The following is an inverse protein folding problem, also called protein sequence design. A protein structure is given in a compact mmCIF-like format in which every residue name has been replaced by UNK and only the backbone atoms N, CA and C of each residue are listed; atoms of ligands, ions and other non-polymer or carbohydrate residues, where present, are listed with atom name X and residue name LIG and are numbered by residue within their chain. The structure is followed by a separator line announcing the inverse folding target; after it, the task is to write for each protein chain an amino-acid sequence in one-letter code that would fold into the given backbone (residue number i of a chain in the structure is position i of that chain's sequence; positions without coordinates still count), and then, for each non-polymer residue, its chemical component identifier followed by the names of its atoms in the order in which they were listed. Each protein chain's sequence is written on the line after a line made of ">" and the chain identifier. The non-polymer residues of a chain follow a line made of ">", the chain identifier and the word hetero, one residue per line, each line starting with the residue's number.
data_IF_484372680199
#
_entry.id   IF_484372680199
#
_cell.length_a   1.000
_cell.length_b   1.000
_cell.length_c   1.000
_cell.angle_alpha   90.00
_cell.angle_beta   90.00
_cell.angle_gamma   90.00
#
_symmetry.space_group_name_H-M   'P 1'
#
loop_
_entity.id
_entity.type
_entity.pdbx_description
1 polymer ?
#
# COMPACT_ATOMS: atom_id res chain seq x y z
N UNK A 1 33.83 10.72 -22.10
CA UNK A 1 33.37 11.74 -21.25
C UNK A 1 33.89 10.84 -20.17
N UNK A 2 33.73 12.00 -19.13
CA UNK A 2 34.12 12.18 -17.63
C UNK A 2 32.61 12.81 -16.99
N UNK A 3 31.75 11.49 -16.38
CA UNK A 3 30.62 11.99 -15.76
C UNK A 3 30.67 11.70 -14.32
N UNK A 4 31.94 11.96 -13.64
CA UNK A 4 31.88 11.41 -12.73
C UNK A 4 31.57 13.03 -11.47
N UNK A 5 30.69 12.64 -10.71
CA UNK A 5 29.70 13.80 -9.55
C UNK A 5 28.45 13.79 -10.07
N UNK A 6 28.10 13.11 -11.74
CA UNK A 6 26.55 13.33 -12.32
C UNK A 6 26.22 12.11 -10.95
N UNK A 7 24.68 12.74 -11.40
CA UNK A 7 23.62 12.01 -10.21
C UNK A 7 22.77 11.43 -11.77
N UNK A 8 22.74 9.85 -11.78
CA UNK A 8 21.63 9.31 -12.40
C UNK A 8 20.88 8.47 -11.89
N UNK A 9 20.02 7.78 -12.34
CA UNK A 9 18.99 6.89 -12.14
C UNK A 9 18.78 5.57 -12.89
N UNK A 10 19.00 4.42 -11.74
CA UNK A 10 18.82 3.17 -12.27
C UNK A 10 17.46 3.22 -12.97
N UNK A 11 17.21 2.20 -14.18
CA UNK A 11 16.09 2.85 -14.85
C UNK A 11 15.34 1.21 -14.83
N UNK A 12 16.42 0.22 -14.13
CA UNK A 12 14.92 -1.07 -13.41
C UNK A 12 14.49 -0.58 -12.26
N UNK A 13 15.14 0.10 -11.34
CA UNK A 13 14.64 0.48 -10.03
C UNK A 13 14.29 2.08 -9.92
N UNK A 14 14.48 2.72 -10.67
CA UNK A 14 14.48 4.30 -10.38
C UNK A 14 15.00 4.87 -9.42
N UNK A 15 16.00 4.24 -8.50
CA UNK A 15 17.00 4.59 -7.52
C UNK A 15 18.01 5.39 -8.43
N UNK A 16 18.72 6.10 -7.28
CA UNK A 16 19.18 7.41 -7.64
C UNK A 16 20.85 6.50 -7.34
N UNK A 17 21.60 6.55 -8.33
CA UNK A 17 22.93 6.32 -8.38
C UNK A 17 24.36 7.40 -8.89
N UNK A 18 25.09 7.34 -8.06
CA UNK A 18 25.89 8.25 -7.74
C UNK A 18 27.32 7.62 -8.81
N UNK A 19 27.70 8.73 -10.15
CA UNK A 19 28.82 8.31 -10.44
C UNK A 19 30.17 8.37 -10.09
N UNK A 20 30.43 7.69 -9.20
CA UNK A 20 32.07 7.84 -8.63
C UNK A 20 33.13 8.07 -9.55
N UNK A 21 32.91 6.26 -10.79
CA UNK A 21 34.27 5.89 -11.58
C UNK A 21 34.26 6.69 -13.04
N UNK A 22 35.29 7.31 -13.45
CA UNK A 22 35.29 7.76 -14.67
C UNK A 22 35.76 6.52 -15.71
N UNK A 23 34.41 6.74 -16.81
CA UNK A 23 34.27 6.13 -18.05
C UNK A 23 32.34 6.66 -18.49
N UNK A 24 32.21 5.86 -19.13
CA UNK A 24 30.25 5.96 -19.99
C UNK A 24 29.97 5.40 -18.82
N UNK A 25 28.49 5.83 -19.20
CA UNK A 25 27.44 5.91 -18.02
C UNK A 25 26.88 4.35 -18.42
N UNK A 26 26.46 3.46 -17.23
CA UNK A 26 26.23 2.27 -17.39
C UNK A 26 24.54 2.22 -18.57
N UNK A 27 25.00 0.99 -19.46
CA UNK A 27 23.78 0.95 -20.21
C UNK A 27 22.46 1.28 -19.55
N UNK A 28 22.17 0.32 -18.47
CA UNK A 28 20.77 0.53 -16.91
C UNK A 28 20.71 1.71 -16.28
N UNK A 29 21.39 3.06 -16.78
CA UNK A 29 21.24 4.44 -15.61
C UNK A 29 20.73 5.15 -16.97
N UNK A 30 20.16 6.04 -16.27
CA UNK A 30 19.40 7.26 -17.18
C UNK A 30 19.63 8.82 -16.39
N UNK A 31 19.95 9.92 -17.14
CA UNK A 31 20.26 11.12 -16.19
C UNK A 31 18.34 11.78 -15.73
N UNK A 32 17.31 11.16 -16.60
CA UNK A 32 16.34 11.97 -16.30
C UNK A 32 15.52 11.27 -14.94
N UNK A 33 15.01 12.07 -14.11
CA UNK A 33 14.46 11.72 -12.81
C UNK A 33 13.17 11.39 -13.02
N UNK A 34 12.81 9.96 -11.65
CA UNK A 34 11.37 9.36 -11.86
C UNK A 34 10.48 10.58 -11.51
N UNK A 35 9.86 11.64 -12.00
CA UNK A 35 8.80 12.17 -11.15
C UNK A 35 7.44 11.65 -10.56
N UNK A 36 7.29 10.66 -9.54
CA UNK A 36 6.85 10.08 -8.74
C UNK A 36 7.18 9.25 -8.50
N UNK A 37 6.01 8.42 -7.11
CA UNK A 37 6.32 6.68 -6.62
C UNK A 37 6.12 5.96 -7.98
N UNK A 38 5.36 5.77 -8.66
CA UNK A 38 4.76 4.75 -9.39
C UNK A 38 4.96 4.69 -10.56
N UNK A 39 6.65 4.52 -11.27
CA UNK A 39 7.21 4.82 -12.23
C UNK A 39 7.89 3.78 -12.78
N UNK A 40 7.75 3.28 -14.45
CA UNK A 40 8.12 2.45 -15.18
C UNK A 40 8.88 3.00 -16.03
N UNK A 41 10.28 2.82 -15.97
CA UNK A 41 11.22 3.63 -17.53
C UNK A 41 10.41 3.16 -18.96
N UNK A 42 10.42 3.57 -19.76
CA UNK A 42 10.21 3.55 -21.07
C UNK A 42 11.32 3.50 -21.89
N UNK A 43 11.80 2.27 -22.35
CA UNK A 43 13.09 2.27 -23.08
C UNK A 43 13.14 3.13 -24.55
N UNK A 44 12.20 2.97 -24.93
CA UNK A 44 11.66 3.49 -26.58
C UNK A 44 11.97 4.74 -26.82
N UNK A 45 11.17 5.48 -25.90
CA UNK A 45 10.51 6.74 -25.12
C UNK A 45 11.69 7.65 -24.47
N UNK A 46 12.64 6.80 -23.62
CA UNK A 46 13.49 7.29 -22.90
C UNK A 46 13.05 8.27 -21.84
N UNK A 47 11.95 8.12 -21.27
CA UNK A 47 11.18 8.78 -19.74
C UNK A 47 10.68 7.81 -19.16
N UNK A 48 10.75 8.40 -18.07
CA UNK A 48 9.27 7.74 -16.78
C UNK A 48 8.11 7.64 -17.55
N UNK A 49 7.96 6.31 -17.80
CA UNK A 49 6.11 6.81 -17.18
C UNK A 49 5.17 6.22 -16.19
N UNK A 50 4.56 6.48 -16.43
CA UNK A 50 3.30 6.46 -14.89
C UNK A 50 3.17 4.36 -14.90
N UNK A 51 2.98 3.84 -14.01
CA UNK A 51 2.91 2.51 -13.96
C UNK A 51 1.90 2.46 -13.15
N UNK A 52 0.54 2.77 -13.95
CA UNK A 52 -0.71 2.51 -13.31
C UNK A 52 -0.78 1.34 -12.80
N UNK A 53 -0.57 -0.07 -13.33
CA UNK A 53 -0.69 -1.15 -12.94
C UNK A 53 -0.51 -1.25 -11.62
N UNK A 54 1.38 -0.69 -10.62
CA UNK A 54 1.75 -0.65 -9.43
C UNK A 54 1.13 0.52 -8.93
N UNK A 55 0.36 1.45 -9.58
CA UNK A 55 -0.27 2.38 -8.39
C UNK A 55 -1.46 1.65 -8.28
N UNK A 56 -2.38 1.25 -9.05
CA UNK A 56 -3.58 0.07 -8.78
C UNK A 56 -3.63 -0.38 -7.71
N UNK A 57 -2.49 -1.56 -8.13
CA UNK A 57 -2.59 -2.57 -7.50
C UNK A 57 -1.30 -2.20 -5.61
N UNK A 58 -0.78 -0.80 -5.46
CA UNK A 58 -0.65 -0.32 -4.34
C UNK A 58 -2.28 0.34 -3.22
N UNK A 59 -2.80 0.90 -4.53
CA UNK A 59 -4.29 1.32 -3.79
C UNK A 59 -4.84 0.26 -3.33
N UNK A 60 -5.30 -0.97 -3.87
CA UNK A 60 -5.78 -2.35 -3.71
C UNK A 60 -5.22 -2.78 -2.29
N UNK A 61 -4.37 -2.82 -1.90
CA UNK A 61 -3.43 -3.38 -1.11
C UNK A 61 -3.46 -2.69 0.12
N UNK A 62 -3.27 -0.88 -0.15
CA UNK A 62 -3.77 -0.35 0.81
C UNK A 62 -5.72 -0.41 1.29
N UNK A 63 -6.23 -0.37 0.48
CA UNK A 63 -7.65 -0.89 1.15
C UNK A 63 -8.06 -2.09 1.57
N UNK A 64 -7.48 -3.09 1.28
CA UNK A 64 -7.47 -4.63 1.62
C UNK A 64 -6.87 -4.30 2.92
N UNK A 65 -6.02 -4.09 3.34
CA UNK A 65 -5.03 -3.86 4.78
C UNK A 65 -5.43 -3.00 5.50
N UNK A 66 -6.01 -1.83 5.12
CA UNK A 66 -7.12 -0.79 6.11
C UNK A 66 -8.59 -1.78 6.37
N UNK A 67 -9.45 -2.71 5.36
CA UNK A 67 -10.28 -3.42 5.77
C UNK A 67 -9.80 -5.13 7.12
N UNK A 68 -8.73 -5.64 6.54
CA UNK A 68 -8.48 -5.97 7.58
C UNK A 68 -8.06 -5.45 8.71
N UNK A 69 -7.57 -4.48 8.79
CA UNK A 69 -6.73 -3.87 9.89
C UNK A 69 -8.89 -3.48 11.12
N UNK A 70 -9.46 -3.00 10.66
CA UNK A 70 -10.84 -2.45 10.97
C UNK A 70 -11.67 -4.16 11.22
N UNK A 71 -11.57 -5.18 10.35
CA UNK A 71 -12.16 -6.33 10.57
C UNK A 71 -11.46 -6.83 12.30
N UNK A 72 -10.25 -6.26 12.45
CA UNK A 72 -9.30 -7.46 13.91
C UNK A 72 -9.91 -6.40 14.61
N UNK A 73 -9.86 -4.84 14.59
CA UNK A 73 -10.68 -4.21 15.43
C UNK A 73 -11.89 -4.74 16.16
N UNK A 74 -12.89 -4.79 15.30
CA UNK A 74 -14.04 -5.34 15.03
C UNK A 74 -13.94 -6.86 16.25
N UNK A 75 -13.20 -7.58 15.45
CA UNK A 75 -13.30 -8.95 16.30
C UNK A 75 -12.91 -9.01 17.63
N UNK A 76 -11.79 -7.99 18.21
CA UNK A 76 -10.96 -7.98 19.48
C UNK A 76 -12.09 -7.07 20.35
N UNK A 77 -12.91 -6.39 19.62
CA UNK A 77 -14.18 -5.64 20.56
C UNK A 77 -15.39 -6.51 20.98
N UNK A 78 -15.61 -7.46 19.95
CA UNK A 78 -17.09 -8.38 19.88
C UNK A 78 -16.25 -9.70 21.30
N UNK A 79 -14.93 -10.23 21.13
CA UNK A 79 -14.34 -11.42 21.74
C UNK A 79 -14.90 -11.22 23.67
N UNK A 80 -14.46 -9.91 24.07
CA UNK A 80 -15.04 -9.91 25.47
C UNK A 80 -16.33 -9.64 25.30
N UNK A 81 -17.20 -8.57 24.54
CA UNK A 81 -18.63 -8.95 24.87
C UNK A 81 -19.09 -10.22 24.75
N UNK A 82 -18.82 -10.94 23.91
CA UNK A 82 -19.07 -12.18 23.42
C UNK A 82 -19.34 -12.77 24.87
N UNK A 83 -17.96 -13.33 25.34
CA UNK A 83 -17.52 -13.93 26.83
C UNK A 83 -18.72 -13.28 27.81
N UNK A 84 -18.79 -12.15 27.76
CA UNK A 84 -19.86 -11.49 28.55
C UNK A 84 -21.22 -12.59 28.51
N UNK A 85 -22.08 -12.16 27.23
CA UNK A 85 -23.13 -12.77 26.71
C UNK A 85 -22.91 -14.37 27.72
N UNK A 86 -22.04 -15.10 26.90
CA UNK A 86 -22.35 -16.65 26.63
C UNK A 86 -21.75 -16.55 28.46
N UNK A 87 -21.30 -15.88 29.61
CA UNK A 87 -21.23 -16.23 30.55
C UNK A 87 -23.19 -15.45 31.66
N UNK A 88 -23.83 -15.13 30.83
CA UNK A 88 -25.29 -14.89 31.04
C UNK A 88 -24.52 -13.01 32.20
N UNK A 89 -23.47 -12.48 31.37
CA UNK A 89 -23.02 -10.90 32.69
C UNK A 89 -23.31 -10.03 32.11
N UNK A 90 -23.59 -10.37 30.94
CA UNK A 90 -23.81 -9.23 30.06
C UNK A 90 -24.65 -8.18 30.12
N UNK A 91 -24.34 -6.89 30.72
CA UNK A 91 -25.71 -5.84 30.52
C UNK A 91 -25.89 -5.22 29.20
N UNK A 92 -27.50 -4.81 29.43
CA UNK A 92 -28.15 -4.05 27.97
C UNK A 92 -27.23 -3.49 27.35
N UNK A 93 -26.18 -2.85 28.03
CA UNK A 93 -25.53 -2.02 27.13
C UNK A 93 -24.46 -2.80 26.16
N UNK A 94 -23.64 -4.13 26.68
CA UNK A 94 -23.40 -4.63 26.18
C UNK A 94 -23.89 -5.54 25.25
N UNK A 95 -25.07 -5.79 25.14
CA UNK A 95 -25.78 -6.91 24.40
C UNK A 95 -25.99 -5.51 23.43
N UNK A 96 -26.28 -4.26 23.31
CA UNK A 96 -26.51 -3.30 22.31
C UNK A 96 -24.90 -3.25 21.55
N UNK A 97 -23.79 -3.17 21.96
CA UNK A 97 -22.57 -2.62 21.65
C UNK A 97 -21.99 -3.64 20.83
N UNK A 98 -22.34 -5.16 21.28
CA UNK A 98 -22.19 -6.80 20.57
C UNK A 98 -22.67 -6.59 19.11
N UNK A 99 -23.89 -6.06 19.04
CA UNK A 99 -24.93 -6.37 18.31
C UNK A 99 -24.31 -5.29 16.90
N UNK A 100 -23.94 -3.62 17.44
CA UNK A 100 -23.50 -2.73 16.86
C UNK A 100 -22.02 -2.88 16.14
N UNK A 101 -21.37 -3.75 17.04
CA UNK A 101 -20.20 -4.59 16.65
C UNK A 101 -19.69 -5.54 15.30
N UNK A 102 -20.68 -6.75 15.26
CA UNK A 102 -21.03 -7.54 14.39
C UNK A 102 -22.09 -6.73 13.09
N UNK A 103 -22.85 -5.90 13.67
CA UNK A 103 -23.32 -5.17 12.51
C UNK A 103 -22.32 -4.31 11.27
N UNK A 104 -21.17 -3.96 12.52
CA UNK A 104 -19.70 -3.10 11.47
C UNK A 104 -19.33 -4.20 10.90
N UNK A 105 -18.83 -4.80 11.29
CA UNK A 105 -17.60 -6.02 11.03
C UNK A 105 -18.43 -6.85 9.70
N UNK A 106 -19.87 -6.89 9.53
CA UNK A 106 -20.67 -7.49 8.24
C UNK A 106 -20.50 -6.29 7.16
N UNK A 107 -20.30 -5.09 8.13
CA UNK A 107 -20.30 -3.91 6.81
C UNK A 107 -18.79 -3.94 6.17
N UNK A 108 -18.00 -3.76 7.23
CA UNK A 108 -16.54 -3.85 6.79
C UNK A 108 -16.48 -5.05 5.77
N UNK A 109 -16.66 -6.08 5.90
CA UNK A 109 -16.36 -7.12 5.53
C UNK A 109 -17.32 -6.88 3.42
N UNK A 110 -18.16 -6.60 4.09
CA UNK A 110 -18.50 -6.12 2.33
C UNK A 110 -18.07 -4.88 1.90
N UNK A 111 -17.45 -4.17 1.95
CA UNK A 111 -16.69 -2.89 1.51
C UNK A 111 -15.83 -4.13 0.19
N UNK A 112 -16.08 -3.27 -1.07
CA UNK A 112 -15.19 -4.05 -2.09
C UNK A 112 -14.45 -3.19 -2.05
N UNK A 113 -13.11 -3.77 -2.02
CA UNK A 113 -11.45 -3.01 -2.38
C UNK A 113 -10.98 -2.93 -3.42
N UNK A 114 -12.14 -3.75 -4.89
CA UNK A 114 -11.56 -3.44 -6.30
C UNK A 114 -12.11 -2.60 -6.72
N UNK A 115 -13.34 -1.11 -6.04
CA UNK A 115 -13.54 0.08 -6.24
C UNK A 115 -13.37 0.72 -5.03
N UNK A 116 -12.14 1.63 -5.02
CA UNK A 116 -11.87 1.98 -3.97
C UNK A 116 -12.79 3.49 -4.46
#
# INVERSE_FOLDING_TARGET
>A
EDHRGETVYDTTTGNQVYISEPGPLPENVTSVSPVGEYQKWDGKAKVWVKDEAAEKAAQLRQAEETKNRLLQIASEKIAPLQDAVDLDEATDKEKASLLAWRKYRVQVNRVDTLKP
#
